data_IF_440476304001
#
_entry.id   IF_440476304001
#
_cell.length_a   1.000
_cell.length_b   1.000
_cell.length_c   1.000
_cell.angle_alpha   90.00
_cell.angle_beta   90.00
_cell.angle_gamma   90.00
#
_symmetry.space_group_name_H-M   'P 1'
#
loop_
_entity.id
_entity.type
_entity.pdbx_description
1 polymer ?
#
# COMPACT_ATOMS: atom_id res chain seq x y z
N UNK A 1 -0.03 -11.35 -9.16
CA UNK A 1 1.11 -10.85 -8.98
C UNK A 1 2.08 -11.33 -7.91
N UNK A 2 3.38 -11.07 -7.85
CA UNK A 2 4.00 -11.59 -6.38
C UNK A 2 5.35 -10.35 -6.48
N UNK A 3 5.07 -9.69 -5.35
CA UNK A 3 6.38 -9.13 -4.86
C UNK A 3 7.09 -9.48 -3.86
N UNK A 4 8.01 -9.77 -4.48
CA UNK A 4 9.50 -10.21 -4.06
C UNK A 4 10.84 -9.56 -3.89
N UNK A 5 11.89 -9.77 -2.69
CA UNK A 5 12.67 -9.07 -2.02
C UNK A 5 12.33 -7.98 -1.18
N UNK A 6 11.38 -7.72 -0.17
CA UNK A 6 10.99 -7.07 0.42
C UNK A 6 10.73 -7.24 2.39
N UNK A 7 11.48 -6.57 3.15
CA UNK A 7 11.30 -6.81 4.56
C UNK A 7 9.52 -6.16 4.89
N UNK A 8 9.17 -7.32 4.67
CA UNK A 8 7.26 -7.02 5.08
C UNK A 8 7.02 -7.44 6.62
N UNK A 9 6.30 -5.80 6.77
CA UNK A 9 5.94 -5.65 8.63
C UNK A 9 4.80 -6.99 9.10
N UNK A 10 4.93 -7.61 9.43
CA UNK A 10 4.48 -8.69 9.94
C UNK A 10 3.10 -8.35 11.42
N UNK A 11 2.17 -9.06 11.46
CA UNK A 11 1.42 -8.54 12.68
C UNK A 11 2.27 -8.79 14.07
N UNK A 12 3.15 -9.54 14.14
CA UNK A 12 3.75 -9.48 15.53
C UNK A 12 4.65 -8.59 15.59
N UNK A 13 4.86 -7.28 14.57
CA UNK A 13 5.05 -6.16 14.95
C UNK A 13 7.04 -6.12 14.53
N UNK A 14 7.11 -7.02 13.75
CA UNK A 14 8.74 -7.20 13.58
C UNK A 14 8.81 -7.34 11.67
N UNK A 15 10.41 -7.03 10.74
CA UNK A 15 10.19 -7.27 9.80
C UNK A 15 10.54 -8.51 9.43
N UNK A 16 9.99 -9.26 8.28
CA UNK A 16 11.05 -10.54 7.80
C UNK A 16 11.07 -9.90 6.04
N UNK A 17 11.71 -10.49 5.96
CA UNK A 17 12.78 -10.67 4.57
C UNK A 17 12.07 -11.45 3.87
N UNK A 18 11.13 -11.18 2.89
CA UNK A 18 10.35 -12.33 1.95
C UNK A 18 9.71 -11.80 1.15
N UNK A 19 8.95 -11.73 0.54
CA UNK A 19 7.42 -11.03 -0.27
C UNK A 19 6.06 -11.92 0.20
N UNK A 20 5.52 -11.13 -0.91
CA UNK A 20 4.03 -11.47 -0.54
C UNK A 20 3.33 -11.56 -2.17
N UNK A 21 2.51 -12.41 -2.07
CA UNK A 21 1.29 -12.86 -3.16
C UNK A 21 -0.15 -12.20 -3.29
N UNK A 22 -0.06 -11.55 -4.08
CA UNK A 22 -1.25 -11.08 -4.55
C UNK A 22 -2.62 -11.44 -5.25
N UNK A 23 -3.81 -11.84 -4.95
CA UNK A 23 -4.72 -12.31 -5.70
C UNK A 23 -5.80 -11.36 -5.89
N UNK A 24 -5.62 -11.06 -7.37
CA UNK A 24 -6.26 -9.50 -7.63
C UNK A 24 -6.00 -8.08 -6.45
N UNK A 25 -6.63 -8.17 -5.84
CA UNK A 25 -7.35 -6.82 -4.49
C UNK A 25 -6.86 -7.49 -3.14
N UNK A 26 -6.51 -8.52 -3.21
CA UNK A 26 -6.27 -9.38 -1.95
C UNK A 26 -4.93 -9.60 -1.86
N UNK A 27 -4.62 -9.91 -0.89
CA UNK A 27 -3.13 -10.22 -0.01
C UNK A 27 -3.55 -12.05 -0.04
N UNK A 28 -2.54 -12.71 -0.66
CA UNK A 28 -3.37 -14.28 -0.52
C UNK A 28 -1.90 -14.41 0.51
N UNK A 29 -0.87 -14.38 0.73
CA UNK A 29 0.01 -14.96 1.32
C UNK A 29 0.94 -14.14 1.69
N UNK A 30 1.74 -13.73 2.74
CA UNK A 30 2.92 -13.05 2.91
C UNK A 30 3.83 -14.60 2.98
N UNK A 31 5.02 -14.59 2.89
CA UNK A 31 6.16 -15.65 3.16
C UNK A 31 7.32 -15.22 3.07
N UNK A 32 8.32 -15.56 4.04
CA UNK A 32 9.78 -15.44 4.39
C UNK A 32 10.53 -16.17 3.21
N UNK A 33 11.63 -15.77 2.96
CA UNK A 33 12.41 -15.45 1.89
C UNK A 33 12.85 -17.31 2.16
N UNK A 34 13.05 -18.55 3.14
CA UNK A 34 13.66 -19.49 3.38
C UNK A 34 12.29 -20.59 2.64
N UNK A 35 10.88 -19.74 2.66
CA UNK A 35 9.70 -20.40 2.10
C UNK A 35 9.50 -19.77 0.83
N UNK A 36 10.22 -19.36 -0.03
CA UNK A 36 9.76 -18.52 -1.09
C UNK A 36 8.99 -19.30 -2.18
N UNK A 37 7.80 -19.41 -3.02
CA UNK A 37 7.71 -19.95 -3.31
C UNK A 37 7.76 -19.98 -5.23
N UNK A 38 7.82 -20.70 -5.94
CA UNK A 38 8.37 -20.58 -7.25
C UNK A 38 7.96 -19.34 -7.83
N UNK A 39 8.85 -18.30 -8.16
CA UNK A 39 8.28 -17.51 -9.08
C UNK A 39 8.27 -17.37 -10.49
N UNK A 40 6.25 -17.82 -10.29
CA UNK A 40 5.92 -17.32 -11.75
C UNK A 40 5.08 -16.44 -12.02
N UNK A 41 5.08 -15.98 -13.49
CA UNK A 41 4.37 -15.21 -13.95
C UNK A 41 4.37 -13.42 -13.62
N UNK A 42 3.51 -12.53 -12.69
CA UNK A 42 4.22 -11.26 -12.46
C UNK A 42 4.84 -10.90 -11.37
N UNK A 43 6.17 -10.90 -11.31
CA UNK A 43 7.25 -10.63 -10.03
C UNK A 43 7.51 -8.89 -10.02
N UNK A 44 7.12 -8.29 -9.20
CA UNK A 44 7.81 -7.29 -8.98
C UNK A 44 9.36 -7.50 -7.84
N UNK A 45 10.23 -7.02 -8.30
CA UNK A 45 11.19 -6.78 -7.14
C UNK A 45 10.90 -5.87 -6.74
N UNK A 46 10.95 -6.03 -5.22
CA UNK A 46 11.03 -4.44 -4.40
C UNK A 46 12.26 -4.33 -3.86
N UNK A 47 13.37 -4.50 -4.19
CA UNK A 47 14.81 -4.44 -4.12
C UNK A 47 15.24 -3.98 -2.83
N UNK A 48 14.94 -4.71 -1.59
CA UNK A 48 15.00 -4.58 -0.27
C UNK A 48 14.28 -3.33 0.51
N UNK A 49 13.44 -2.97 -0.27
CA UNK A 49 12.43 -1.73 0.54
C UNK A 49 11.35 -2.66 1.44
N UNK A 50 10.90 -1.74 2.31
CA UNK A 50 9.88 -2.16 3.38
C UNK A 50 8.69 -1.62 2.77
N UNK A 51 8.05 -3.49 3.51
CA UNK A 51 6.49 -3.56 2.78
C UNK A 51 5.94 -2.91 4.01
N UNK A 52 5.01 -1.96 4.53
CA UNK A 52 4.51 -2.21 5.30
C UNK A 52 2.44 -1.57 4.75
N UNK A 53 1.35 -1.43 5.76
CA UNK A 53 0.45 -1.24 5.63
C UNK A 53 0.17 0.06 5.11
N UNK A 54 -0.86 0.21 4.05
CA UNK A 54 -0.65 1.77 3.18
C UNK A 54 -1.25 2.80 5.07
N UNK A 55 -1.36 3.93 4.53
CA UNK A 55 -1.06 4.36 6.07
C UNK A 55 -2.69 5.42 6.13
N UNK A 56 -3.06 5.86 7.18
CA UNK A 56 -4.17 6.30 7.56
C UNK A 56 -3.56 7.67 7.79
N UNK A 57 -4.59 8.83 7.53
CA UNK A 57 -4.67 10.25 7.81
C UNK A 57 -5.51 10.61 8.50
N UNK A 58 -5.30 11.21 10.00
CA UNK A 58 -5.92 11.26 10.79
C UNK A 58 -6.65 12.50 10.64
N UNK A 59 -6.02 13.61 10.44
CA UNK A 59 -6.27 14.89 10.14
C UNK A 59 -6.32 15.58 8.87
N UNK A 60 -7.28 15.52 8.22
CA UNK A 60 -6.92 15.86 6.01
C UNK A 60 -7.95 16.90 5.88
N UNK A 61 -7.83 17.46 4.88
CA UNK A 61 -8.91 18.79 4.63
C UNK A 61 -8.60 19.02 3.23
N UNK A 62 -7.77 19.06 2.38
CA UNK A 62 -7.79 18.46 0.88
C UNK A 62 -6.52 18.68 0.42
N UNK A 63 -5.85 18.78 -0.15
CA UNK A 63 -4.59 18.73 -1.53
C UNK A 63 -4.67 19.16 -2.92
N UNK A 64 -3.92 19.70 -3.14
CA UNK A 64 -3.07 20.03 -4.62
C UNK A 64 -4.75 20.94 -5.40
N UNK A 65 -4.67 22.06 -4.08
CA UNK A 65 -5.99 22.81 -4.47
C UNK A 65 -7.36 22.78 -3.96
N UNK A 66 -7.32 21.61 -4.12
CA UNK A 66 -8.77 21.24 -3.49
C UNK A 66 -9.14 20.91 -2.36
N UNK A 67 -10.10 21.05 -1.91
CA UNK A 67 -11.11 21.08 -0.57
C UNK A 67 -12.04 19.93 -0.09
N UNK A 68 -12.28 19.24 0.45
CA UNK A 68 -13.08 18.31 0.99
C UNK A 68 -15.11 19.03 0.97
N UNK A 69 -14.77 20.50 1.39
CA UNK A 69 -15.82 21.04 1.91
C UNK A 69 -16.09 21.69 0.13
N UNK A 70 -15.15 21.79 -0.76
CA UNK A 70 -15.71 22.52 -2.38
C UNK A 70 -17.23 21.26 -2.16
N UNK A 71 -16.93 20.20 -2.03
CA UNK A 71 -18.22 19.29 -2.48
C UNK A 71 -18.44 18.65 -4.05
N UNK A 72 -16.99 18.82 -4.42
CA UNK A 72 -16.88 18.49 -5.62
C UNK A 72 -16.51 17.45 -6.02
N UNK A 73 -17.15 16.31 -6.94
CA UNK A 73 -16.78 15.17 -6.76
C UNK A 73 -15.75 15.02 -7.43
N UNK A 74 -15.17 15.46 -8.51
CA UNK A 74 -13.87 15.85 -9.40
C UNK A 74 -12.60 15.96 -8.42
N UNK A 75 -12.97 17.08 -7.36
CA UNK A 75 -11.93 17.12 -6.52
C UNK A 75 -11.73 15.98 -5.57
N UNK A 76 -12.56 15.11 -5.14
CA UNK A 76 -12.85 14.05 -4.28
C UNK A 76 -11.81 13.15 -5.04
N UNK A 77 -11.77 13.50 -6.31
CA UNK A 77 -11.50 12.31 -6.84
C UNK A 77 -9.90 12.58 -6.93
N UNK A 78 -9.53 13.74 -7.77
CA UNK A 78 -8.31 14.72 -7.44
C UNK A 78 -7.64 13.77 -5.92
N UNK A 79 -8.21 14.21 -5.21
CA UNK A 79 -7.65 14.05 -3.51
C UNK A 79 -7.37 12.74 -3.56
N UNK A 80 -8.46 11.60 -3.55
CA UNK A 80 -7.48 10.11 -3.64
C UNK A 80 -6.93 9.80 -4.12
N UNK A 81 -6.39 10.41 -5.65
CA UNK A 81 -5.15 9.91 -7.05
C UNK A 81 -3.96 10.21 -5.92
N UNK A 82 -3.96 11.19 -5.64
CA UNK A 82 -3.02 11.79 -4.83
C UNK A 82 -2.51 11.15 -3.56
N UNK A 83 -3.08 11.12 -2.50
CA UNK A 83 -3.04 10.29 -1.42
C UNK A 83 -2.72 8.44 -1.80
N UNK A 84 -3.52 8.24 -2.31
CA UNK A 84 -2.79 6.48 -3.15
C UNK A 84 -1.66 6.97 -3.41
N UNK A 85 -1.28 7.62 -4.44
CA UNK A 85 -0.02 8.08 -4.98
C UNK A 85 1.21 8.02 -4.18
N UNK A 86 1.25 8.52 -2.76
CA UNK A 86 2.00 8.68 -1.52
C UNK A 86 1.29 7.66 -0.49
N UNK A 87 0.77 6.74 -0.87
CA UNK A 87 0.54 5.88 0.41
C UNK A 87 -0.18 5.87 1.14
N UNK A 88 -1.15 6.32 1.27
CA UNK A 88 -2.28 6.41 1.86
C UNK A 88 -3.71 6.29 1.64
N UNK A 89 -3.74 5.11 2.19
CA UNK A 89 -4.56 4.07 2.23
C UNK A 89 -6.67 4.94 2.67
N UNK A 90 -6.57 5.68 3.92
CA UNK A 90 -7.32 5.86 4.11
C UNK A 90 -7.32 7.42 4.81
N UNK A 91 -8.08 8.23 4.69
CA UNK A 91 -8.16 9.46 5.61
C UNK A 91 -9.27 9.48 6.60
N UNK A 92 -9.07 10.91 7.39
CA UNK A 92 -10.61 11.50 8.14
C UNK A 92 -10.11 12.96 7.74
N UNK A 93 -11.64 13.38 7.89
CA UNK A 93 -11.90 14.67 7.30
C UNK A 93 -12.18 15.49 8.52
N UNK A 94 -11.75 16.82 8.79
CA UNK A 94 -12.12 16.94 10.08
C UNK A 94 -12.74 18.62 9.89
#
# INVERSE_FOLDING_TARGET
MIIDNVYVFTPDKAFVKGGIILDGDKIRQVYEEKDAPQLNGDVLDGKGCYAIPGLIDLHFHGCKGDDFCDGDKAAIGRIAEYEASVGVLSLIHI
#
